data_IF_435228757851
#
_entry.id   IF_435228757851
#
_cell.length_a   1.000
_cell.length_b   1.000
_cell.length_c   1.000
_cell.angle_alpha   90.00
_cell.angle_beta   90.00
_cell.angle_gamma   90.00
#
_symmetry.space_group_name_H-M   'P 1'
#
loop_
_entity.id
_entity.type
_entity.pdbx_description
1 polymer ?
#
# COMPACT_ATOMS: atom_id res chain seq x y z
N UNK A 1 -60.95 -48.32 15.35
CA UNK A 1 -59.27 -48.09 14.86
C UNK A 1 -59.41 -47.37 13.44
N UNK A 2 -58.80 -45.65 13.98
CA UNK A 2 -58.55 -44.77 13.17
C UNK A 2 -57.49 -44.21 13.12
N UNK A 3 -56.95 -44.63 11.87
CA UNK A 3 -55.48 -44.31 11.80
C UNK A 3 -55.51 -42.84 11.41
N UNK A 4 -54.93 -42.01 12.04
CA UNK A 4 -54.18 -40.42 11.57
C UNK A 4 -52.87 -40.78 11.26
N UNK A 5 -52.82 -40.06 9.89
CA UNK A 5 -51.40 -40.44 8.76
C UNK A 5 -50.98 -38.73 8.97
N UNK A 6 -50.27 -38.30 9.91
CA UNK A 6 -49.95 -37.06 9.58
C UNK A 6 -48.71 -36.68 8.93
N UNK A 7 -49.03 -36.21 8.07
CA UNK A 7 -48.49 -35.41 7.01
C UNK A 7 -47.46 -34.23 6.81
N UNK A 8 -46.02 -34.61 7.72
CA UNK A 8 -45.03 -33.61 7.68
C UNK A 8 -44.60 -32.96 6.26
N UNK A 9 -44.98 -31.41 6.37
CA UNK A 9 -44.57 -30.72 4.86
C UNK A 9 -43.31 -30.34 5.41
N UNK A 10 -42.41 -30.47 4.58
CA UNK A 10 -41.05 -29.99 4.94
C UNK A 10 -40.78 -29.02 4.04
N UNK A 11 -40.87 -27.09 4.80
CA UNK A 11 -41.03 -26.17 4.11
C UNK A 11 -39.30 -25.91 4.01
N UNK A 12 -38.98 -26.10 2.87
CA UNK A 12 -37.67 -25.51 2.12
C UNK A 12 -37.36 -24.36 1.83
N UNK A 13 -36.77 -23.80 2.67
CA UNK A 13 -36.72 -22.18 2.59
C UNK A 13 -35.39 -22.30 2.27
N UNK A 14 -35.33 -21.74 0.83
CA UNK A 14 -34.38 -21.61 -0.17
C UNK A 14 -34.11 -20.10 0.09
N UNK A 15 -33.15 -19.62 1.15
CA UNK A 15 -32.41 -18.53 0.92
C UNK A 15 -31.43 -18.08 -0.12
N UNK A 16 -32.44 -17.11 -0.99
CA UNK A 16 -31.82 -16.59 -2.16
C UNK A 16 -30.78 -15.64 -1.94
N UNK A 17 -29.17 -15.71 -1.52
CA UNK A 17 -28.56 -15.13 -1.14
C UNK A 17 -28.69 -13.70 -2.30
N UNK A 18 -28.96 -13.16 -2.54
CA UNK A 18 -28.72 -12.02 -3.35
C UNK A 18 -27.33 -11.58 -3.86
N UNK A 19 -26.48 -12.35 -5.09
CA UNK A 19 -25.63 -11.80 -5.24
C UNK A 19 -25.43 -10.47 -5.87
N UNK A 20 -24.36 -9.96 -5.24
CA UNK A 20 -24.21 -8.47 -5.76
C UNK A 20 -23.94 -8.25 -7.30
N UNK A 21 -24.91 -7.51 -7.65
CA UNK A 21 -25.26 -7.48 -9.06
C UNK A 21 -23.64 -6.83 -9.57
N UNK A 22 -22.72 -7.41 -10.32
CA UNK A 22 -21.19 -7.32 -10.62
C UNK A 22 -22.28 -6.35 -12.03
N UNK A 23 -21.56 -4.61 -11.78
CA UNK A 23 -21.92 -4.43 -12.71
C UNK A 23 -21.56 -3.84 -14.01
N UNK A 24 -21.20 -4.49 -14.87
CA UNK A 24 -20.54 -4.91 -16.97
C UNK A 24 -20.69 -3.21 -17.09
N UNK A 25 -19.61 -3.36 -18.27
CA UNK A 25 -19.41 -2.44 -19.04
C UNK A 25 -20.24 -3.14 -20.40
N UNK A 26 -20.31 -1.93 -20.84
CA UNK A 26 -21.29 -2.01 -22.34
C UNK A 26 -20.52 -3.08 -23.34
N UNK A 27 -19.44 -3.48 -22.82
CA UNK A 27 -18.32 -4.84 -23.62
C UNK A 27 -18.69 -5.93 -22.26
N UNK A 28 -19.33 -6.04 -22.16
CA UNK A 28 -19.62 -7.20 -20.97
C UNK A 28 -18.72 -7.49 -19.69
N UNK A 29 -17.66 -6.50 -19.96
CA UNK A 29 -16.76 -6.81 -19.26
C UNK A 29 -16.61 -6.28 -17.41
N UNK A 30 -16.32 -6.83 -16.38
CA UNK A 30 -16.45 -6.13 -14.96
C UNK A 30 -16.09 -4.73 -15.50
N UNK A 31 -16.73 -3.55 -14.77
CA UNK A 31 -16.55 -2.28 -14.61
C UNK A 31 -14.90 -2.31 -13.79
N UNK A 32 -14.16 -1.48 -13.98
CA UNK A 32 -12.81 -1.25 -13.00
C UNK A 32 -13.30 -0.52 -11.33
N UNK A 33 -13.30 -1.60 -10.60
CA UNK A 33 -13.29 -1.77 -9.39
C UNK A 33 -12.47 -0.15 -8.56
N UNK A 34 -13.53 0.83 -8.53
CA UNK A 34 -13.24 2.07 -8.13
C UNK A 34 -12.93 1.95 -6.56
N UNK A 35 -11.42 2.20 -6.13
CA UNK A 35 -11.51 2.70 -5.23
C UNK A 35 -11.49 4.04 -4.17
N UNK A 36 -11.98 4.50 -3.88
CA UNK A 36 -12.73 5.80 -2.94
C UNK A 36 -12.03 5.85 -1.59
N UNK A 37 -10.54 6.42 -1.88
CA UNK A 37 -9.56 6.35 -0.83
C UNK A 37 -9.90 8.16 0.35
N UNK A 38 -10.91 8.63 -0.21
CA UNK A 38 -10.95 9.94 -0.13
C UNK A 38 -11.97 10.02 1.63
N UNK A 39 -12.83 9.26 1.43
CA UNK A 39 -13.36 8.47 2.65
C UNK A 39 -12.65 7.57 3.93
N UNK A 40 -11.01 7.48 3.69
CA UNK A 40 -10.78 6.48 4.80
C UNK A 40 -9.82 7.17 5.18
N UNK A 41 -9.97 6.69 6.39
CA UNK A 41 -8.55 7.94 7.71
C UNK A 41 -7.41 7.72 7.15
N UNK A 42 -6.20 8.76 6.73
CA UNK A 42 -4.88 8.41 6.53
C UNK A 42 -4.14 7.32 7.46
N UNK A 43 -4.41 7.52 8.58
CA UNK A 43 -3.70 6.71 9.37
C UNK A 43 -4.11 5.20 9.46
N UNK A 44 -5.28 4.96 9.30
CA UNK A 44 -6.23 3.37 8.92
C UNK A 44 -5.22 2.89 7.90
N UNK A 45 -5.07 3.54 6.41
CA UNK A 45 -3.92 3.42 5.56
C UNK A 45 -3.16 2.78 5.82
N UNK A 46 -2.75 3.86 6.52
CA UNK A 46 -0.34 3.43 6.69
C UNK A 46 -0.37 2.27 7.18
N UNK A 47 -1.21 2.39 8.51
CA UNK A 47 -1.22 1.32 9.59
C UNK A 47 -1.57 0.01 9.08
N UNK A 48 -2.71 0.19 8.08
CA UNK A 48 -2.74 -1.58 7.18
C UNK A 48 -1.85 -1.72 6.50
N UNK A 49 -0.89 -0.11 5.70
CA UNK A 49 0.29 -0.93 4.57
C UNK A 49 1.38 -1.58 5.27
N UNK A 50 1.93 -0.43 6.88
CA UNK A 50 2.43 -1.26 7.97
C UNK A 50 2.34 -2.35 8.30
N UNK A 51 1.60 -2.93 8.50
CA UNK A 51 1.05 -4.22 9.13
C UNK A 51 1.37 -5.32 8.63
N UNK A 52 1.14 -5.02 7.01
CA UNK A 52 1.13 -6.13 5.42
C UNK A 52 2.92 -6.16 5.41
N UNK A 53 3.78 -4.62 5.47
CA UNK A 53 5.23 -5.55 4.84
C UNK A 53 5.58 -5.63 6.49
N UNK A 54 4.92 -5.27 7.75
CA UNK A 54 5.83 -6.67 8.67
C UNK A 54 5.30 -7.46 9.03
N UNK A 55 4.37 -8.20 8.45
CA UNK A 55 3.65 -9.52 8.42
C UNK A 55 4.94 -10.32 8.12
N UNK A 56 4.73 -9.91 6.19
CA UNK A 56 6.39 -10.02 5.21
C UNK A 56 7.21 -10.39 5.52
N UNK A 57 7.58 -9.04 6.27
CA UNK A 57 9.45 -8.81 6.53
C UNK A 57 9.90 -9.96 7.90
N UNK A 58 8.62 -10.17 8.94
CA UNK A 58 8.27 -11.49 9.77
C UNK A 58 8.66 -12.59 9.40
N UNK A 59 7.71 -13.37 8.15
CA UNK A 59 8.11 -14.45 7.47
C UNK A 59 9.49 -14.87 7.08
N UNK A 60 10.04 -13.87 6.95
CA UNK A 60 11.45 -14.38 6.72
C UNK A 60 12.55 -13.35 8.19
N UNK A 61 11.86 -12.96 8.72
CA UNK A 61 13.17 -13.16 10.39
C UNK A 61 13.85 -11.80 9.58
N UNK A 62 13.05 -11.02 9.35
CA UNK A 62 13.51 -9.46 9.02
C UNK A 62 12.92 -8.69 10.47
N UNK A 63 13.65 -7.42 10.76
CA UNK A 63 13.46 -6.34 11.56
C UNK A 63 11.87 -5.65 11.67
N UNK A 64 11.10 -5.69 12.35
CA UNK A 64 10.04 -4.74 11.58
C UNK A 64 10.04 -3.42 11.80
N UNK A 65 9.36 -2.79 10.73
CA UNK A 65 9.27 -1.33 10.05
C UNK A 65 8.38 -0.71 11.66
N UNK A 66 8.74 0.72 11.87
CA UNK A 66 8.12 1.99 12.14
C UNK A 66 7.54 2.65 11.30
N UNK A 67 6.46 3.43 11.36
CA UNK A 67 5.88 4.71 10.79
C UNK A 67 6.94 6.01 11.54
N UNK A 68 7.13 6.56 10.17
CA UNK A 68 8.04 7.82 10.45
C UNK A 68 8.02 8.99 10.02
N UNK A 69 7.29 10.28 10.51
CA UNK A 69 6.46 10.98 10.71
C UNK A 69 7.53 11.78 9.09
N UNK A 70 8.69 12.33 9.50
CA UNK A 70 9.40 12.86 8.45
C UNK A 70 9.26 12.18 6.82
N UNK A 71 9.63 10.92 7.09
CA UNK A 71 9.27 9.93 5.58
C UNK A 71 8.28 9.81 5.01
N UNK A 72 6.94 9.75 5.93
CA UNK A 72 5.39 10.02 5.80
C UNK A 72 5.18 11.35 5.01
N UNK A 73 5.61 12.43 5.13
CA UNK A 73 6.00 13.69 4.54
C UNK A 73 6.44 13.92 3.19
N UNK A 74 7.61 13.04 3.26
CA UNK A 74 8.72 13.41 2.07
C UNK A 74 7.39 12.61 1.09
N UNK A 75 7.35 11.39 1.39
CA UNK A 75 6.19 10.15 0.51
C UNK A 75 4.84 11.05 0.43
N UNK A 76 4.44 11.79 1.10
CA UNK A 76 2.93 12.71 0.39
C UNK A 76 3.68 13.70 -0.33
N UNK A 77 4.80 14.25 -0.18
CA UNK A 77 5.09 15.54 -1.27
C UNK A 77 5.36 15.07 -2.77
N UNK A 78 6.02 13.68 -2.28
CA UNK A 78 5.48 13.05 -3.65
C UNK A 78 4.66 12.37 -4.79
N UNK A 79 3.81 12.13 -3.86
CA UNK A 79 2.40 11.15 -4.25
C UNK A 79 1.63 12.40 -4.94
N UNK A 80 1.89 13.41 -4.77
CA UNK A 80 1.03 14.58 -5.20
C UNK A 80 1.74 15.48 -6.22
N UNK A 81 3.03 15.50 -6.22
CA UNK A 81 4.15 15.98 -7.45
C UNK A 81 3.88 14.77 -8.46
N UNK A 82 4.39 13.67 -8.30
CA UNK A 82 4.08 13.21 -9.51
C UNK A 82 2.60 12.96 -10.36
N UNK A 83 1.41 13.09 -9.44
CA UNK A 83 0.56 13.46 -10.04
C UNK A 83 -0.09 14.84 -11.10
N UNK A 84 0.81 15.70 -10.32
CA UNK A 84 1.18 17.02 -11.12
C UNK A 84 2.37 16.71 -12.23
N UNK A 85 3.39 16.04 -12.24
CA UNK A 85 3.83 15.58 -13.38
C UNK A 85 3.23 14.98 -14.34
N UNK A 86 1.61 14.20 -13.93
CA UNK A 86 1.45 12.79 -14.58
C UNK A 86 2.56 11.89 -15.22
N UNK A 87 3.48 11.33 -14.16
CA UNK A 87 4.48 10.74 -14.26
C UNK A 87 4.49 10.14 -13.13
N UNK A 88 4.90 8.40 -13.35
CA UNK A 88 5.60 8.05 -12.52
C UNK A 88 6.82 7.61 -12.38
N UNK A 89 7.85 8.47 -11.62
CA UNK A 89 9.25 8.62 -11.64
C UNK A 89 9.60 9.38 -10.40
N UNK A 90 11.08 8.96 -9.96
CA UNK A 90 11.63 9.09 -8.84
C UNK A 90 12.00 10.44 -8.70
N UNK A 91 12.16 11.33 -9.53
CA UNK A 91 12.59 13.27 -9.55
C UNK A 91 11.25 13.87 -9.58
N UNK A 92 11.21 14.71 -8.38
CA UNK A 92 10.76 15.81 -7.77
C UNK A 92 10.25 16.85 -9.51
N UNK A 93 9.35 17.17 -9.84
CA UNK A 93 9.07 18.66 -10.90
C UNK A 93 9.99 19.51 -10.62
N UNK A 94 10.77 19.81 -9.52
CA UNK A 94 11.75 20.79 -8.80
C UNK A 94 13.30 20.24 -9.39
N UNK A 95 13.88 18.82 -9.58
CA UNK A 95 14.54 18.31 -9.82
C UNK A 95 15.16 17.47 -8.83
N UNK A 96 13.99 17.48 -7.65
CA UNK A 96 14.59 16.31 -6.09
C UNK A 96 14.65 14.99 -6.57
N UNK A 97 15.87 14.75 -5.94
CA UNK A 97 15.75 13.59 -5.84
C UNK A 97 15.01 12.52 -3.94
N UNK A 98 14.55 11.40 -4.06
CA UNK A 98 14.00 10.81 -3.16
C UNK A 98 14.88 11.69 -1.78
N UNK A 99 16.59 11.23 -1.98
CA UNK A 99 17.11 11.35 -0.69
C UNK A 99 17.12 12.90 -0.25
N UNK A 100 16.74 14.03 -1.60
CA UNK A 100 17.16 15.46 -1.31
C UNK A 100 15.37 15.66 -0.41
N UNK A 101 14.28 15.04 -0.91
CA UNK A 101 13.06 15.26 -0.34
C UNK A 101 13.15 14.69 1.44
N UNK A 102 13.64 13.75 1.62
CA UNK A 102 13.79 12.88 2.73
C UNK A 102 14.71 14.24 3.49
N UNK A 103 15.80 14.82 3.05
CA UNK A 103 16.56 15.41 3.88
C UNK A 103 15.61 16.65 4.07
N UNK A 104 14.87 17.25 3.16
CA UNK A 104 14.07 18.62 3.26
C UNK A 104 13.57 18.83 4.26
N UNK A 105 12.84 17.37 4.90
CA UNK A 105 11.46 17.07 5.68
C UNK A 105 12.26 16.70 6.96
N UNK A 106 14.13 17.08 6.90
CA UNK A 106 14.66 16.73 8.09
C UNK A 106 14.65 15.36 8.81
N UNK A 107 14.80 14.59 7.93
CA UNK A 107 15.02 12.90 8.06
C UNK A 107 16.09 12.36 8.43
N UNK A 108 17.07 12.34 9.10
CA UNK A 108 18.62 12.40 9.90
C UNK A 108 19.32 11.41 9.73
N UNK A 109 18.39 10.17 9.67
CA UNK A 109 18.67 9.15 9.73
C UNK A 109 19.03 8.45 7.93
N UNK A 110 19.56 7.33 7.89
CA UNK A 110 19.85 6.65 6.50
C UNK A 110 19.12 6.39 5.62
N UNK A 111 18.53 7.08 4.37
CA UNK A 111 17.76 6.90 3.78
C UNK A 111 17.96 5.79 2.58
N UNK A 112 17.21 5.02 2.77
CA UNK A 112 17.67 3.14 2.01
C UNK A 112 16.83 3.12 0.34
N UNK A 113 15.67 3.39 0.76
CA UNK A 113 14.79 3.55 -0.67
C UNK A 113 13.28 3.96 -0.90
N UNK A 114 12.86 3.73 -1.99
CA UNK A 114 11.63 4.71 -2.58
C UNK A 114 11.12 3.76 -3.42
N UNK A 115 9.95 3.24 -3.44
CA UNK A 115 8.60 2.54 -4.02
C UNK A 115 8.10 3.64 -4.91
N UNK A 116 6.96 3.61 -5.87
CA UNK A 116 6.41 4.26 -6.57
C UNK A 116 5.73 3.65 -6.97
N UNK A 117 4.33 4.15 -7.34
CA UNK A 117 3.46 3.77 -8.37
C UNK A 117 1.97 4.16 -8.60
N UNK A 118 1.42 4.17 -9.97
CA UNK A 118 0.56 4.70 -10.81
C UNK A 118 -0.85 3.59 -10.77
N UNK A 119 -1.55 4.07 -10.40
CA UNK A 119 -2.69 2.96 -10.20
C UNK A 119 -4.03 3.30 -10.04
N UNK A 120 -4.90 2.48 -10.37
CA UNK A 120 -6.60 2.85 -9.78
C UNK A 120 -6.92 1.53 -8.59
N UNK A 121 -6.00 0.87 -8.23
CA UNK A 121 -5.43 -0.65 -6.78
C UNK A 121 -5.72 0.15 -5.95
N UNK A 122 -5.96 -0.48 -5.10
CA UNK A 122 -5.76 -0.32 -3.47
C UNK A 122 -4.42 -0.60 -2.97
N UNK A 123 -3.76 -0.11 -1.73
CA UNK A 123 -2.64 -0.06 -1.11
C UNK A 123 -2.33 -1.47 -1.12
N UNK A 124 -3.36 -2.95 -1.18
CA UNK A 124 -2.59 -4.23 -1.23
C UNK A 124 -2.36 -4.63 -1.96
N UNK A 125 -3.39 -4.38 -3.00
CA UNK A 125 -3.04 -4.88 -4.48
C UNK A 125 -1.58 -4.04 -5.08
N UNK A 126 -1.37 -2.89 -5.10
CA UNK A 126 -0.23 -2.23 -5.20
C UNK A 126 1.15 -2.68 -4.20
N UNK A 127 0.93 -3.39 -3.09
CA UNK A 127 2.30 -3.93 -2.47
C UNK A 127 2.45 -5.26 -3.18
N UNK A 128 1.36 -5.71 -3.60
CA UNK A 128 1.70 -6.94 -3.74
C UNK A 128 2.46 -6.86 -5.64
N UNK A 129 1.85 -6.20 -6.56
CA UNK A 129 3.19 -5.98 -7.29
C UNK A 129 4.35 -4.96 -6.86
N UNK A 130 4.95 -4.71 -5.68
CA UNK A 130 5.85 -4.35 -5.23
C UNK A 130 6.57 -5.41 -4.90
N UNK A 131 5.87 -6.28 -4.58
CA UNK A 131 6.54 -7.90 -4.19
C UNK A 131 7.17 -8.37 -5.60
N UNK A 132 6.50 -8.74 -6.71
CA UNK A 132 6.26 -9.50 -7.69
C UNK A 132 7.57 -8.53 -8.62
N UNK A 133 8.15 -7.31 -8.06
CA UNK A 133 9.32 -6.68 -9.16
C UNK A 133 10.42 -6.92 -8.08
N UNK A 134 11.23 -7.20 -8.15
CA UNK A 134 12.79 -7.45 -7.81
C UNK A 134 13.19 -6.00 -7.30
N UNK A 135 13.31 -5.15 -7.58
CA UNK A 135 13.90 -3.94 -7.46
C UNK A 135 13.24 -2.92 -6.04
N UNK A 136 11.50 -3.38 -6.39
CA UNK A 136 10.61 -2.20 -5.48
C UNK A 136 10.92 -3.91 -4.20
N UNK A 137 10.80 -4.81 -4.77
CA UNK A 137 10.86 -6.11 -3.25
C UNK A 137 12.21 -5.74 -2.51
N UNK A 138 13.45 -5.80 -2.67
CA UNK A 138 14.28 -5.11 -2.59
C UNK A 138 14.74 -4.08 -1.51
N UNK A 139 13.67 -2.78 -2.01
CA UNK A 139 13.20 -2.09 -0.48
C UNK A 139 12.66 -1.85 0.32
N UNK A 140 11.23 -2.92 -0.08
CA UNK A 140 10.91 -3.36 1.08
C UNK A 140 11.03 -4.39 1.86
N UNK A 141 12.12 -5.03 1.87
CA UNK A 141 12.87 -6.32 1.88
C UNK A 141 14.36 -6.04 2.27
N UNK A 142 14.90 -4.91 2.41
CA UNK A 142 16.18 -4.13 3.18
C UNK A 142 16.51 -4.48 4.69
N UNK A 143 17.55 -5.73 4.71
CA UNK A 143 17.75 -5.77 6.20
C UNK A 143 18.27 -4.69 7.32
N UNK A 144 18.58 -3.55 6.54
CA UNK A 144 18.86 -2.06 6.92
C UNK A 144 17.91 -1.36 7.52
N UNK A 145 16.82 -1.53 6.87
CA UNK A 145 15.38 -1.26 6.97
C UNK A 145 15.00 -0.93 8.40
N UNK A 146 14.39 -0.16 9.17
CA UNK A 146 14.14 0.06 10.43
C UNK A 146 12.77 0.59 10.53
N UNK A 147 12.66 2.17 9.42
CA UNK A 147 11.39 2.76 9.55
C UNK A 147 11.01 3.33 7.76
N UNK A 148 9.60 3.75 7.81
CA UNK A 148 8.90 3.55 6.72
C UNK A 148 7.92 4.93 7.00
N UNK A 149 7.93 5.39 5.56
CA UNK A 149 6.34 6.55 5.24
C UNK A 149 6.08 5.97 4.21
N UNK A 150 5.09 5.64 4.68
CA UNK A 150 3.18 5.47 3.27
C UNK A 150 2.88 7.20 3.08
N UNK A 151 2.87 7.41 1.42
CA UNK A 151 1.50 8.30 1.54
C UNK A 151 0.78 7.87 -0.39
N UNK A 152 0.18 8.70 -0.44
CA UNK A 152 -0.33 9.08 -1.67
C UNK A 152 -1.08 10.08 -1.83
N UNK A 153 -1.43 10.29 -3.28
CA UNK A 153 -2.65 11.06 -3.50
C UNK A 153 -3.61 10.65 -4.59
N UNK A 154 -4.70 11.01 -4.24
CA UNK A 154 -5.95 10.53 -5.23
C UNK A 154 -6.29 11.49 -5.88
N UNK A 155 -6.77 11.59 -7.38
CA UNK A 155 -7.31 12.11 -8.50
C UNK A 155 -8.43 12.48 -8.71
N UNK A 156 -9.88 12.73 -8.58
CA UNK A 156 -10.57 13.14 -9.01
C UNK A 156 -11.62 11.82 -10.08
N UNK A 157 -10.03 11.34 -11.26
CA UNK A 157 -10.97 10.53 -11.91
C UNK A 157 -10.34 9.01 -11.17
N UNK A 158 -9.91 8.90 -10.06
CA UNK A 158 -10.26 7.72 -9.38
C UNK A 158 -8.61 7.22 -9.21
N UNK A 159 -7.76 7.48 -9.94
CA UNK A 159 -6.09 7.19 -10.55
C UNK A 159 -5.30 7.91 -9.03
N UNK A 160 -4.70 6.37 -8.64
CA UNK A 160 -4.04 6.76 -7.36
C UNK A 160 -2.57 7.27 -7.70
N UNK A 161 -1.73 7.98 -6.69
CA UNK A 161 -0.38 7.92 -6.68
C UNK A 161 0.52 7.54 -5.43
N UNK A 162 1.15 6.34 -5.59
CA UNK A 162 1.31 5.73 -4.72
C UNK A 162 2.93 5.93 -4.34
N UNK A 163 3.43 6.21 -2.80
CA UNK A 163 4.76 6.58 -2.62
C UNK A 163 5.20 5.64 -1.23
N UNK A 164 5.68 5.21 -0.99
CA UNK A 164 6.36 4.23 0.36
C UNK A 164 8.10 4.78 0.29
N UNK A 165 8.75 4.92 1.31
CA UNK A 165 10.20 4.89 1.41
C UNK A 165 10.25 4.59 3.12
N UNK A 166 11.64 3.94 2.79
CA UNK A 166 12.37 3.17 3.58
C UNK A 166 13.63 4.27 4.40
N UNK A 167 13.81 3.63 5.60
CA UNK A 167 15.09 4.35 6.12
C UNK A 167 15.35 3.55 7.25
N UNK A 168 16.46 3.46 8.10
CA UNK A 168 17.40 3.03 8.98
C UNK A 168 18.25 3.72 9.73
N UNK A 169 19.39 3.30 10.78
CA UNK A 169 19.87 3.81 11.77
C UNK A 169 21.15 4.27 10.97
N UNK A 170 21.54 5.35 10.93
CA UNK A 170 22.62 6.10 10.79
C UNK A 170 24.19 4.89 10.96
N UNK A 171 24.95 4.17 9.91
CA UNK A 171 25.82 3.50 10.06
C UNK A 171 26.62 4.34 10.96
N UNK A 172 27.00 3.49 12.21
CA UNK A 172 27.82 5.00 12.91
C UNK A 172 29.64 4.07 12.44
N UNK A 173 31.04 4.81 12.86
CA UNK A 173 31.80 4.38 11.96
C UNK A 173 32.31 3.34 12.46
N UNK A 174 31.63 2.67 13.75
CA UNK A 174 31.99 1.55 13.97
C UNK A 174 31.52 0.49 13.85
N UNK A 175 30.53 0.29 13.20
CA UNK A 175 29.60 -0.51 12.62
C UNK A 175 30.48 -1.25 11.25
N UNK A 176 31.47 -0.10 10.52
CA UNK A 176 32.28 -0.17 9.29
C UNK A 176 33.26 -1.39 9.64
N UNK A 177 33.72 -1.36 10.49
CA UNK A 177 35.25 -2.13 11.31
C UNK A 177 34.46 -3.64 11.83
N UNK A 178 33.76 -3.65 12.07
CA UNK A 178 33.12 -5.19 12.25
C UNK A 178 32.71 -6.18 11.49
N UNK A 179 32.78 -6.25 10.53
CA UNK A 179 32.44 -6.78 9.13
C UNK A 179 33.82 -7.43 8.47
#
# INVERSE_FOLDING_TARGET
MKNWLSILVLVCVTACGSVPEEHLAADGKPLPKFYDLTSVDAATLQFRMLDSVNALRDSVGLTQLRLNAKLTAAAATHSRDMALQNRPWHFGSDGSSPLDRAKRVGYENQFLGETISETYENEILTLTAWLEDDATRFILMDEGATEMGFSWFQEPNGKIWWTLVTGGPTLSARDVTAG
#
